data_IF_175780371453
#
_entry.id   IF_175780371453
#
_cell.length_a   1.000
_cell.length_b   1.000
_cell.length_c   1.000
_cell.angle_alpha   90.00
_cell.angle_beta   90.00
_cell.angle_gamma   90.00
#
_symmetry.space_group_name_H-M   'P 1'
#
loop_
_entity.id
_entity.type
_entity.pdbx_description
1 polymer ?
#
# COMPACT_ATOMS: atom_id res chain seq x y z
N UNK A 1 -17.19 79.72 17.95
CA UNK A 1 -17.26 79.35 19.41
C UNK A 1 -17.92 77.66 19.34
N UNK A 2 -16.80 76.94 20.13
CA UNK A 2 -17.46 75.36 19.84
C UNK A 2 -18.57 75.15 20.97
N UNK A 3 -19.21 74.89 20.82
CA UNK A 3 -20.31 73.77 21.89
C UNK A 3 -20.04 72.56 22.48
N UNK A 4 -19.17 72.41 23.44
CA UNK A 4 -18.54 71.56 24.43
C UNK A 4 -19.76 70.51 24.18
N UNK A 5 -19.95 69.49 23.73
CA UNK A 5 -20.90 67.87 23.51
C UNK A 5 -20.41 67.51 25.07
N UNK A 6 -20.93 67.55 25.97
CA UNK A 6 -20.51 66.45 27.20
C UNK A 6 -21.25 65.51 26.78
N UNK A 7 -20.33 64.31 26.10
CA UNK A 7 -20.72 62.97 26.19
C UNK A 7 -21.06 62.55 27.32
N UNK A 8 -22.91 62.26 27.44
CA UNK A 8 -23.19 61.55 28.34
C UNK A 8 -23.22 60.23 28.29
N UNK A 9 -22.39 59.15 29.46
CA UNK A 9 -22.22 57.81 29.33
C UNK A 9 -23.46 57.54 29.83
N UNK A 10 -24.27 56.29 29.15
CA UNK A 10 -25.50 56.19 29.63
C UNK A 10 -25.05 55.29 30.99
N UNK A 11 -25.76 55.36 31.97
CA UNK A 11 -25.97 54.80 33.44
C UNK A 11 -26.14 53.12 32.93
N UNK A 12 -25.56 52.26 33.13
CA UNK A 12 -25.80 50.81 33.94
C UNK A 12 -26.25 50.34 35.04
N UNK A 13 -26.29 51.25 36.24
CA UNK A 13 -26.04 50.80 37.83
C UNK A 13 -27.64 50.34 37.98
N UNK A 14 -27.61 49.15 37.78
CA UNK A 14 -29.30 48.48 38.62
C UNK A 14 -29.39 47.52 36.88
N UNK A 15 -28.73 47.64 35.93
CA UNK A 15 -29.31 46.48 34.63
C UNK A 15 -28.42 45.05 35.43
N UNK A 16 -29.57 44.43 36.01
CA UNK A 16 -29.05 42.71 36.06
C UNK A 16 -28.99 42.17 34.68
N UNK A 17 -28.17 41.76 34.21
CA UNK A 17 -27.70 40.78 32.77
C UNK A 17 -28.43 39.78 32.98
N UNK A 18 -29.91 39.54 32.76
CA UNK A 18 -30.55 38.43 32.55
C UNK A 18 -29.56 37.17 31.49
N UNK A 19 -28.21 36.33 31.70
CA UNK A 19 -28.22 35.16 30.74
C UNK A 19 -29.56 34.73 30.33
N UNK A 20 -29.43 34.25 28.95
CA UNK A 20 -30.68 33.69 28.31
C UNK A 20 -30.51 31.63 29.14
N UNK A 21 -31.94 31.88 29.16
CA UNK A 21 -31.44 30.58 30.41
C UNK A 21 -32.19 29.51 29.62
N UNK A 22 -32.11 29.60 28.39
CA UNK A 22 -31.96 28.59 27.27
C UNK A 22 -30.53 28.56 26.45
N UNK A 23 -29.23 28.90 27.23
CA UNK A 23 -28.04 28.18 26.79
C UNK A 23 -28.09 26.67 27.66
N UNK A 24 -28.86 25.67 26.88
CA UNK A 24 -28.40 24.14 27.31
C UNK A 24 -27.14 24.22 27.26
N UNK A 25 -26.11 24.47 28.12
CA UNK A 25 -25.59 23.61 29.02
C UNK A 25 -25.49 22.33 29.01
N UNK A 26 -24.80 21.41 27.21
CA UNK A 26 -24.38 20.41 26.79
C UNK A 26 -23.34 20.18 27.58
N UNK A 27 -23.36 20.06 28.21
CA UNK A 27 -22.25 19.37 29.45
C UNK A 27 -21.21 18.57 28.59
N UNK A 28 -19.89 19.39 28.14
CA UNK A 28 -19.22 18.72 27.34
C UNK A 28 -18.47 17.66 28.40
N UNK A 29 -19.38 16.75 28.52
CA UNK A 29 -19.28 15.07 28.51
C UNK A 29 -17.92 15.24 27.45
N UNK A 30 -16.38 15.36 28.37
CA UNK A 30 -15.54 14.43 27.77
C UNK A 30 -15.94 12.79 28.12
N UNK A 31 -16.91 12.38 27.29
CA UNK A 31 -16.83 11.03 27.19
C UNK A 31 -15.55 10.34 26.47
N UNK A 32 -14.78 10.34 27.60
CA UNK A 32 -13.82 9.29 27.65
C UNK A 32 -14.26 7.88 27.76
N UNK A 33 -15.43 7.29 26.63
CA UNK A 33 -15.42 6.30 26.70
C UNK A 33 -14.24 5.46 26.66
N UNK A 34 -14.02 5.23 28.17
CA UNK A 34 -13.08 4.28 28.86
C UNK A 34 -13.33 2.78 27.88
N UNK A 35 -13.13 2.75 26.36
CA UNK A 35 -13.56 1.09 26.42
C UNK A 35 -13.15 0.03 27.04
N UNK A 36 -14.18 -0.16 28.32
CA UNK A 36 -13.84 -1.80 29.07
C UNK A 36 -13.54 -2.96 28.26
N UNK A 37 -12.00 -2.52 27.72
CA UNK A 37 -11.19 -4.27 27.27
C UNK A 37 -11.05 -5.16 28.47
N UNK A 38 -11.94 -6.03 27.94
CA UNK A 38 -12.35 -7.18 28.44
C UNK A 38 -10.94 -7.95 28.75
N UNK A 39 -10.43 -7.63 29.40
CA UNK A 39 -8.57 -8.29 29.54
C UNK A 39 -8.91 -10.19 28.99
N UNK A 40 -9.62 -10.55 29.44
CA UNK A 40 -9.35 -11.76 28.50
C UNK A 40 -9.26 -11.81 27.15
N UNK A 41 -10.11 -11.39 26.17
CA UNK A 41 -10.44 -10.90 24.76
C UNK A 41 -8.84 -10.09 24.52
N UNK A 42 -8.66 -9.21 25.46
CA UNK A 42 -7.52 -9.00 24.95
C UNK A 42 -6.57 -10.26 24.81
N UNK A 43 -6.00 -10.75 25.80
CA UNK A 43 -4.96 -11.99 26.14
C UNK A 43 -5.43 -13.06 25.00
N UNK A 44 -6.71 -13.37 24.44
CA UNK A 44 -6.84 -13.92 23.12
C UNK A 44 -6.39 -13.66 21.71
N UNK A 45 -6.86 -12.38 21.87
CA UNK A 45 -6.42 -11.74 20.61
C UNK A 45 -4.70 -11.40 20.89
N UNK A 46 -3.85 -11.42 21.46
CA UNK A 46 -2.44 -11.15 21.51
C UNK A 46 -2.06 -12.84 21.41
N UNK A 47 -3.19 -13.85 21.98
CA UNK A 47 -2.23 -14.76 21.87
C UNK A 47 -2.44 -15.74 20.41
N UNK A 48 -3.39 -15.46 19.51
CA UNK A 48 -3.96 -15.20 18.47
C UNK A 48 -2.58 -14.43 17.35
N UNK A 49 -2.49 -13.28 17.52
CA UNK A 49 -1.69 -12.53 16.90
C UNK A 49 -0.26 -13.13 16.83
N UNK A 50 -0.17 -13.76 18.07
CA UNK A 50 1.20 -14.52 18.39
C UNK A 50 1.50 -15.70 17.54
N UNK A 51 0.27 -16.16 17.08
CA UNK A 51 0.38 -17.83 16.73
C UNK A 51 0.08 -17.32 14.83
N UNK A 52 -0.42 -16.63 14.89
CA UNK A 52 -0.29 -15.99 12.98
C UNK A 52 1.32 -15.47 13.00
N UNK A 53 1.60 -14.85 13.50
CA UNK A 53 3.41 -14.50 13.42
C UNK A 53 3.82 -15.35 13.69
N UNK A 54 4.24 -16.05 14.39
CA UNK A 54 4.72 -17.39 14.23
C UNK A 54 4.79 -18.32 13.06
N UNK A 55 3.70 -18.79 12.77
CA UNK A 55 2.99 -19.35 11.17
C UNK A 55 3.86 -18.99 10.32
N UNK A 56 3.60 -17.51 10.17
CA UNK A 56 4.23 -16.29 9.20
C UNK A 56 5.78 -16.85 9.34
N UNK A 57 6.51 -16.30 10.17
CA UNK A 57 7.61 -16.76 10.11
C UNK A 57 8.20 -18.08 9.96
N UNK A 58 7.39 -18.82 10.23
CA UNK A 58 8.34 -20.45 9.77
C UNK A 58 7.64 -20.70 8.20
N UNK A 59 6.44 -20.27 7.98
CA UNK A 59 6.46 -20.70 6.13
C UNK A 59 6.92 -19.11 5.90
N UNK A 60 7.78 -18.71 5.93
CA UNK A 60 8.61 -17.98 5.37
C UNK A 60 10.14 -18.12 5.47
N UNK A 61 10.71 -18.82 6.60
CA UNK A 61 11.99 -19.54 6.55
C UNK A 61 12.01 -20.70 5.86
N UNK A 62 10.92 -21.41 5.96
CA UNK A 62 11.12 -22.58 4.76
C UNK A 62 11.06 -22.23 3.28
N UNK A 63 10.56 -20.66 2.92
CA UNK A 63 10.86 -20.27 1.54
C UNK A 63 12.16 -19.84 1.16
N UNK A 64 12.62 -19.04 2.23
CA UNK A 64 13.70 -18.67 1.83
C UNK A 64 14.93 -18.99 2.78
N UNK A 65 15.17 -20.07 3.30
CA UNK A 65 16.47 -21.20 3.53
C UNK A 65 16.49 -21.73 1.86
N UNK A 66 17.50 -20.95 1.48
CA UNK A 66 18.21 -21.74 -0.01
C UNK A 66 19.39 -22.54 0.70
N UNK A 67 19.12 -23.87 0.83
CA UNK A 67 20.61 -24.50 0.87
C UNK A 67 22.00 -23.84 0.11
N UNK A 68 22.80 -23.43 0.58
CA UNK A 68 24.26 -23.12 0.07
C UNK A 68 24.83 -23.95 -0.60
N UNK A 69 24.37 -24.44 -1.65
CA UNK A 69 25.04 -25.22 -2.97
C UNK A 69 26.88 -24.81 -2.95
N UNK A 70 27.40 -25.36 -2.08
CA UNK A 70 28.64 -24.93 -3.06
C UNK A 70 28.72 -24.93 -4.29
N UNK A 71 28.78 -23.71 -5.05
CA UNK A 71 29.16 -23.42 -6.18
C UNK A 71 30.40 -23.95 -7.26
N UNK A 72 30.10 -24.88 -7.73
CA UNK A 72 31.81 -24.96 -8.38
C UNK A 72 32.49 -23.91 -8.93
N UNK A 73 33.52 -23.53 -8.53
CA UNK A 73 34.14 -22.47 -9.28
C UNK A 73 34.26 -22.81 -11.12
N UNK A 74 33.27 -21.87 -11.75
CA UNK A 74 32.96 -22.12 -12.98
C UNK A 74 34.45 -21.23 -13.64
N UNK A 75 35.43 -21.66 -13.70
CA UNK A 75 36.90 -21.25 -14.72
C UNK A 75 36.46 -21.02 -15.73
N UNK A 76 35.87 -19.69 -16.13
CA UNK A 76 35.65 -19.14 -17.74
C UNK A 76 36.81 -19.71 -18.49
N UNK A 77 36.67 -20.26 -19.79
CA UNK A 77 37.28 -20.98 -20.51
C UNK A 77 38.24 -19.53 -21.08
N UNK A 78 39.57 -19.78 -21.29
CA UNK A 78 40.24 -18.63 -21.71
C UNK A 78 40.42 -18.48 -22.95
N UNK A 79 40.54 -17.21 -23.67
CA UNK A 79 39.99 -16.69 -24.43
C UNK A 79 40.26 -17.53 -25.85
N UNK A 80 41.60 -18.38 -25.99
CA UNK A 80 41.48 -19.30 -26.57
C UNK A 80 41.29 -20.87 -26.40
N UNK A 81 40.46 -20.75 -25.60
CA UNK A 81 39.66 -22.35 -25.06
C UNK A 81 38.08 -22.08 -25.70
N UNK A 82 37.95 -20.82 -26.09
CA UNK A 82 36.74 -20.35 -26.48
C UNK A 82 36.15 -20.60 -28.23
N UNK A 83 36.22 -21.80 -28.79
CA UNK A 83 35.68 -21.55 -30.31
C UNK A 83 34.84 -21.39 -30.66
N UNK A 84 33.38 -21.00 -29.45
CA UNK A 84 32.09 -20.13 -30.39
C UNK A 84 31.66 -18.97 -30.82
N UNK A 85 31.88 -18.99 -31.70
CA UNK A 85 31.32 -17.98 -32.80
C UNK A 85 30.72 -16.99 -31.79
N UNK A 86 31.03 -15.79 -31.68
CA UNK A 86 30.47 -14.59 -31.25
C UNK A 86 28.70 -14.76 -31.69
N UNK A 87 27.53 -15.48 -30.84
CA UNK A 87 26.54 -15.14 -31.20
C UNK A 87 25.77 -13.83 -30.87
N UNK A 88 25.68 -13.32 -31.84
CA UNK A 88 24.75 -12.14 -31.74
C UNK A 88 23.52 -12.01 -31.49
N UNK A 89 22.77 -13.06 -30.97
CA UNK A 89 21.16 -13.18 -30.97
C UNK A 89 21.50 -13.35 -29.42
N UNK A 90 22.02 -13.09 -28.60
CA UNK A 90 22.01 -13.00 -26.91
C UNK A 90 21.37 -11.95 -26.66
N UNK A 91 22.15 -10.83 -27.27
CA UNK A 91 21.88 -9.43 -26.82
C UNK A 91 20.34 -9.19 -27.00
N UNK A 92 20.24 -9.15 -28.35
CA UNK A 92 18.96 -9.04 -29.12
C UNK A 92 17.58 -9.39 -28.56
N UNK A 93 17.30 -10.75 -27.78
CA UNK A 93 16.27 -10.95 -26.43
C UNK A 93 16.36 -10.63 -25.13
N UNK A 94 17.26 -9.89 -24.92
CA UNK A 94 17.52 -9.49 -23.19
C UNK A 94 16.29 -7.80 -23.62
N UNK A 95 16.66 -7.64 -25.03
CA UNK A 95 15.79 -5.77 -24.83
C UNK A 95 14.60 -5.85 -25.10
N UNK A 96 13.85 -7.52 -25.09
CA UNK A 96 12.76 -7.77 -25.49
C UNK A 96 11.67 -7.50 -24.04
N UNK A 97 12.30 -8.01 -23.09
CA UNK A 97 11.91 -8.50 -21.96
C UNK A 97 11.77 -7.51 -19.84
N UNK A 98 12.49 -6.15 -20.49
CA UNK A 98 12.78 -5.33 -19.94
C UNK A 98 12.12 -4.22 -19.11
N UNK A 99 11.36 -3.94 -20.30
CA UNK A 99 11.05 -2.28 -20.44
C UNK A 99 9.66 -2.04 -19.82
N UNK A 100 9.36 -2.20 -18.28
CA UNK A 100 8.41 -2.05 -17.60
C UNK A 100 8.73 -1.03 -16.87
N UNK A 101 8.61 0.27 -16.95
CA UNK A 101 8.70 1.89 -16.16
C UNK A 101 8.14 2.23 -14.96
N UNK A 102 9.00 2.36 -13.95
CA UNK A 102 8.62 2.17 -12.45
C UNK A 102 8.22 3.68 -12.56
N UNK A 103 7.10 4.26 -13.60
CA UNK A 103 6.76 5.73 -12.88
C UNK A 103 5.11 6.46 -12.88
N UNK A 104 5.22 7.09 -11.98
CA UNK A 104 3.94 7.67 -11.42
C UNK A 104 3.65 8.71 -12.57
N UNK A 105 4.22 8.85 -13.73
CA UNK A 105 3.52 9.67 -14.69
C UNK A 105 2.55 8.83 -16.03
N UNK A 106 1.87 9.38 -15.88
CA UNK A 106 0.41 9.23 -16.75
C UNK A 106 1.05 8.89 -18.38
N UNK A 107 2.10 9.40 -18.60
CA UNK A 107 2.55 9.06 -19.99
C UNK A 107 3.18 7.74 -20.49
N UNK A 108 3.42 7.66 -19.37
CA UNK A 108 4.13 6.40 -19.04
C UNK A 108 3.71 5.13 -18.61
N UNK A 109 2.84 5.59 -17.85
CA UNK A 109 1.74 4.11 -17.97
C UNK A 109 1.03 3.93 -19.18
N UNK A 110 0.36 4.52 -20.00
CA UNK A 110 -0.07 4.66 -21.27
C UNK A 110 0.69 3.94 -22.11
N UNK A 111 2.43 4.55 -21.95
CA UNK A 111 3.29 3.10 -23.22
C UNK A 111 3.24 2.11 -22.62
N UNK A 112 2.92 2.14 -21.41
CA UNK A 112 3.66 0.28 -20.69
C UNK A 112 2.06 -0.10 -21.02
N UNK A 113 0.90 0.17 -21.23
CA UNK A 113 -0.10 -0.11 -21.39
C UNK A 113 -0.24 -0.54 -22.66
N UNK A 114 -0.13 0.25 -23.73
CA UNK A 114 0.25 0.12 -25.17
C UNK A 114 1.17 -0.66 -25.53
N UNK A 115 2.01 -1.08 -24.74
CA UNK A 115 3.15 -2.12 -25.09
C UNK A 115 2.92 -3.70 -24.52
N UNK A 116 1.91 -3.44 -24.10
CA UNK A 116 1.33 -4.71 -23.67
C UNK A 116 0.30 -4.92 -24.15
N UNK A 117 0.35 -6.52 -25.27
CA UNK A 117 -0.48 -7.25 -26.42
C UNK A 117 -1.83 -7.62 -25.66
N UNK A 118 -2.66 -6.50 -25.11
CA UNK A 118 -3.87 -7.17 -24.80
C UNK A 118 -5.23 -7.89 -24.93
N UNK A 119 -4.83 -7.58 -26.84
CA UNK A 119 -5.67 -8.52 -28.03
C UNK A 119 -4.98 -9.88 -27.66
N UNK A 120 -3.97 -10.17 -27.60
CA UNK A 120 -3.21 -11.92 -27.64
C UNK A 120 -4.06 -12.15 -25.87
N UNK A 121 -3.71 -11.35 -24.82
CA UNK A 121 -4.31 -12.51 -23.81
C UNK A 121 -5.59 -12.41 -23.74
N UNK A 122 -6.55 -11.60 -24.27
CA UNK A 122 -7.73 -11.91 -24.45
C UNK A 122 -8.04 -13.22 -25.25
N UNK A 123 -7.58 -13.73 -26.81
CA UNK A 123 -6.66 -14.59 -27.09
C UNK A 123 -6.67 -15.41 -26.56
N UNK A 124 -5.15 -15.76 -25.94
CA UNK A 124 -4.85 -16.65 -24.80
C UNK A 124 -5.92 -17.47 -23.63
N UNK A 125 -6.44 -16.22 -22.68
CA UNK A 125 -7.61 -17.09 -22.36
C UNK A 125 -8.22 -17.42 -22.42
N UNK A 126 -9.03 -17.52 -23.75
CA UNK A 126 -10.03 -18.24 -24.48
C UNK A 126 -9.79 -19.78 -24.88
N UNK A 127 -8.53 -19.36 -25.14
CA UNK A 127 -7.92 -20.80 -25.47
C UNK A 127 -7.93 -21.68 -24.43
N UNK A 128 -7.56 -20.89 -23.31
CA UNK A 128 -7.23 -21.75 -21.85
C UNK A 128 -9.03 -22.23 -21.66
N UNK A 129 -9.28 -21.75 -21.80
CA UNK A 129 -10.94 -22.02 -21.30
C UNK A 129 -11.68 -22.98 -22.35
N UNK A 130 -11.40 -23.09 -23.41
CA UNK A 130 -11.23 -23.94 -24.33
C UNK A 130 -10.63 -25.57 -23.95
N UNK A 131 -9.85 -25.31 -23.80
CA UNK A 131 -8.52 -26.49 -23.26
C UNK A 131 -9.53 -26.90 -22.19
N UNK A 132 -9.22 -26.55 -21.01
CA UNK A 132 -9.81 -26.38 -19.33
C UNK A 132 -11.12 -27.46 -19.60
N UNK A 133 -12.38 -27.22 -20.21
CA UNK A 133 -13.91 -27.77 -20.33
C UNK A 133 -13.18 -28.58 -21.49
N UNK A 134 -12.35 -28.54 -22.13
CA UNK A 134 -12.31 -30.07 -23.21
C UNK A 134 -11.30 -31.29 -21.81
N UNK A 135 -10.56 -30.56 -20.92
CA UNK A 135 -10.25 -31.61 -20.01
C UNK A 135 -11.17 -31.94 -18.73
N UNK A 136 -12.22 -31.19 -18.60
CA UNK A 136 -13.54 -31.78 -17.54
C UNK A 136 -14.54 -32.52 -18.38
N UNK A 137 -14.06 -33.07 -19.41
CA UNK A 137 -15.27 -33.70 -20.44
C UNK A 137 -14.73 -35.30 -20.37
#
# INVERSE_FOLDING_TARGET
>A
MQEDHKVSEPNYEGLEMKMPENADQQPSEAVTKSTVINGPILLILTLLLVLILGGMYYWFSTLTTTPVTPTPEVVRPTPGQNNEPESTTAEAQTDMTLVTSPSDELSTIEADLEATNLDGLDAALQNIETELDAALQ
#
